data_IF_150000239494
#
_entry.id   IF_150000239494
#
_cell.length_a   1.000
_cell.length_b   1.000
_cell.length_c   1.000
_cell.angle_alpha   90.00
_cell.angle_beta   90.00
_cell.angle_gamma   90.00
#
_symmetry.space_group_name_H-M   'P 1'
#
loop_
_entity.id
_entity.type
_entity.pdbx_description
1 polymer ?
#
# COMPACT_ATOMS: atom_id res chain seq x y z
N UNK A 1 -22.24 0.93 -10.06
CA UNK A 1 -22.70 0.37 -11.55
C UNK A 1 -22.34 -1.37 -11.28
N UNK A 2 -23.89 -1.93 -11.72
CA UNK A 2 -24.01 -3.03 -11.99
C UNK A 2 -23.64 -4.01 -13.09
N UNK A 3 -22.90 -4.67 -13.48
CA UNK A 3 -22.50 -5.66 -14.91
C UNK A 3 -23.57 -6.60 -15.10
N UNK A 4 -24.10 -6.78 -15.55
CA UNK A 4 -25.17 -7.06 -16.70
C UNK A 4 -24.59 -8.09 -17.66
N UNK A 5 -23.42 -7.77 -18.63
CA UNK A 5 -23.13 -8.34 -19.12
C UNK A 5 -21.59 -8.23 -19.55
N UNK A 6 -20.43 -9.54 -20.24
CA UNK A 6 -19.12 -9.31 -20.23
C UNK A 6 -18.56 -7.98 -20.98
N UNK A 7 -17.67 -7.24 -19.85
CA UNK A 7 -17.67 -5.91 -20.68
C UNK A 7 -16.15 -6.77 -21.20
N UNK A 8 -15.60 -5.73 -22.01
CA UNK A 8 -14.47 -5.78 -23.05
C UNK A 8 -13.45 -5.64 -22.09
N UNK A 9 -12.05 -5.84 -22.30
CA UNK A 9 -11.10 -5.47 -21.68
C UNK A 9 -10.64 -4.08 -21.40
N UNK A 10 -10.95 -3.30 -22.46
CA UNK A 10 -11.00 -1.48 -21.95
C UNK A 10 -11.98 -0.89 -21.18
N UNK A 11 -13.05 -1.72 -21.16
CA UNK A 11 -14.27 -1.25 -20.98
C UNK A 11 -13.70 -2.18 -19.20
N UNK A 12 -13.30 -2.90 -18.94
CA UNK A 12 -13.38 -3.09 -17.80
C UNK A 12 -12.21 -2.62 -16.71
N UNK A 13 -10.96 -2.60 -17.80
CA UNK A 13 -10.75 -1.29 -17.17
C UNK A 13 -10.50 -0.26 -16.82
N UNK A 14 -11.23 0.77 -17.84
CA UNK A 14 -12.18 1.55 -17.50
C UNK A 14 -12.83 1.36 -16.01
N UNK A 15 -13.65 0.69 -15.89
CA UNK A 15 -14.48 0.33 -14.50
C UNK A 15 -13.81 0.07 -13.49
N UNK A 16 -12.37 -0.42 -13.42
CA UNK A 16 -11.42 -0.25 -12.24
C UNK A 16 -11.27 0.84 -11.98
N UNK A 17 -10.33 1.65 -13.49
CA UNK A 17 -9.98 2.90 -13.07
C UNK A 17 -10.76 4.21 -12.49
N UNK A 18 -12.03 4.05 -12.58
CA UNK A 18 -13.25 4.35 -11.67
C UNK A 18 -13.47 4.67 -10.35
N UNK A 19 -12.94 3.24 -9.89
CA UNK A 19 -12.59 3.28 -8.74
C UNK A 19 -11.68 3.82 -7.86
N UNK A 20 -10.80 4.75 -8.92
CA UNK A 20 -10.00 5.91 -8.06
C UNK A 20 -10.92 6.49 -7.19
N UNK A 21 -11.96 7.06 -7.46
CA UNK A 21 -12.69 8.23 -6.98
C UNK A 21 -13.01 7.81 -5.51
N UNK A 22 -12.62 6.27 -4.47
CA UNK A 22 -12.81 6.01 -3.83
C UNK A 22 -11.61 5.80 -3.08
N UNK A 23 -10.16 6.33 -3.47
CA UNK A 23 -8.84 6.27 -3.48
C UNK A 23 -8.82 6.75 -1.57
N UNK A 24 -7.85 6.52 -0.95
CA UNK A 24 -7.75 7.45 -0.11
C UNK A 24 -7.47 8.97 0.01
N UNK A 25 -7.13 9.30 -1.14
CA UNK A 25 -6.53 10.82 -1.81
C UNK A 25 -8.14 12.01 -0.93
N UNK A 26 -8.95 10.90 -1.08
CA UNK A 26 -9.64 12.00 -0.91
C UNK A 26 -10.16 11.80 0.44
N UNK A 27 -9.36 11.32 1.43
CA UNK A 27 -9.58 11.14 2.92
C UNK A 27 -9.80 12.28 3.68
N UNK A 28 -10.35 13.26 4.68
CA UNK A 28 -9.70 14.04 4.80
C UNK A 28 -8.28 14.17 5.63
N UNK A 29 -8.07 13.14 6.47
CA UNK A 29 -6.61 13.15 7.06
C UNK A 29 -5.96 13.20 5.82
N UNK A 30 -5.83 12.81 4.59
CA UNK A 30 -4.50 12.77 3.62
C UNK A 30 -4.95 14.11 3.44
N UNK A 31 -6.03 15.09 2.84
CA UNK A 31 -6.39 15.93 2.64
C UNK A 31 -5.92 17.14 3.45
N UNK A 32 -5.91 17.53 4.68
CA UNK A 32 -5.15 17.89 5.80
C UNK A 32 -3.59 17.52 6.03
N UNK A 33 -2.93 16.68 5.29
CA UNK A 33 -2.01 16.75 5.68
C UNK A 33 -1.22 17.36 4.05
N UNK A 34 -2.16 17.12 2.86
CA UNK A 34 -1.44 17.69 1.57
C UNK A 34 -1.35 19.73 1.91
N UNK A 35 -2.58 19.58 2.76
CA UNK A 35 -2.79 21.35 2.87
C UNK A 35 -2.11 21.92 3.83
N UNK A 36 -1.02 20.85 4.24
CA UNK A 36 -0.06 21.83 5.53
C UNK A 36 -0.96 22.12 6.87
N UNK A 37 -2.17 21.45 7.11
CA UNK A 37 -3.29 21.83 7.72
C UNK A 37 -2.87 20.28 9.25
N UNK A 38 -2.09 19.40 8.98
CA UNK A 38 -1.88 18.40 10.29
C UNK A 38 -0.68 18.66 10.90
N UNK A 39 -0.74 18.66 11.96
CA UNK A 39 0.14 19.10 13.14
C UNK A 39 0.87 17.90 13.24
N UNK A 40 2.08 18.36 14.08
CA UNK A 40 3.77 16.95 14.03
C UNK A 40 2.61 16.15 14.04
N UNK A 41 2.25 16.45 15.35
CA UNK A 41 2.24 14.47 16.27
C UNK A 41 1.35 13.92 14.98
N UNK A 42 -0.38 14.84 14.63
CA UNK A 42 -0.61 13.64 13.69
C UNK A 42 0.23 13.13 12.44
N UNK A 43 1.24 13.79 11.63
CA UNK A 43 2.18 13.99 10.76
C UNK A 43 3.07 12.38 11.32
N UNK A 44 3.73 12.25 12.37
CA UNK A 44 4.22 11.31 12.99
C UNK A 44 3.24 9.87 13.13
N UNK A 45 2.38 9.88 13.79
CA UNK A 45 1.16 9.28 13.67
C UNK A 45 0.44 8.14 12.88
N UNK A 46 1.11 9.01 11.52
CA UNK A 46 0.38 8.73 10.40
C UNK A 46 1.91 7.94 9.94
N UNK A 47 3.12 8.27 10.22
CA UNK A 47 4.09 7.23 9.39
C UNK A 47 4.25 6.86 10.42
N UNK A 48 4.22 6.11 11.69
CA UNK A 48 4.68 4.96 12.67
C UNK A 48 3.31 4.61 12.02
N UNK A 49 1.94 4.18 11.62
CA UNK A 49 0.76 3.39 11.87
C UNK A 49 1.09 2.65 10.01
N UNK A 50 1.29 4.01 9.21
CA UNK A 50 1.90 3.65 8.23
C UNK A 50 2.66 2.61 7.86
N UNK A 51 3.78 2.57 8.56
CA UNK A 51 5.08 1.68 8.26
C UNK A 51 4.19 -0.11 8.87
N UNK A 52 3.37 -0.06 9.68
CA UNK A 52 3.01 -1.23 9.43
C UNK A 52 2.37 -1.81 8.63
N UNK A 53 2.00 -1.01 7.72
CA UNK A 53 1.26 -1.35 5.73
C UNK A 53 2.65 -1.58 5.68
N UNK A 54 3.68 -1.07 5.09
CA UNK A 54 4.45 -1.18 4.49
C UNK A 54 5.34 -2.14 4.84
N UNK A 55 5.77 -2.79 6.29
CA UNK A 55 6.15 -3.83 6.44
C UNK A 55 5.44 -5.15 6.10
N UNK A 56 4.21 -4.84 6.00
CA UNK A 56 3.20 -5.97 5.54
C UNK A 56 3.00 -6.33 4.09
N UNK A 57 3.00 -5.60 3.24
CA UNK A 57 3.56 -5.52 1.89
C UNK A 57 4.22 -6.91 1.51
N UNK A 58 5.54 -7.21 1.50
CA UNK A 58 6.61 -8.04 1.51
C UNK A 58 5.68 -8.97 1.78
N UNK A 59 5.31 -9.64 2.96
CA UNK A 59 4.46 -10.82 3.63
C UNK A 59 2.95 -11.19 2.84
N UNK A 60 2.48 -9.98 2.11
CA UNK A 60 1.27 -10.24 1.46
C UNK A 60 1.70 -10.90 -0.11
N UNK A 61 2.95 -9.96 -0.58
CA UNK A 61 3.34 -10.51 -1.81
C UNK A 61 4.04 -11.84 -1.52
N UNK A 62 4.64 -12.61 -0.79
CA UNK A 62 4.90 -13.51 -0.60
C UNK A 62 3.96 -14.99 -0.28
N UNK A 63 3.03 -14.01 0.19
CA UNK A 63 1.64 -15.06 0.45
C UNK A 63 0.93 -15.13 -1.31
N UNK A 64 1.04 -14.12 -2.15
CA UNK A 64 0.14 -14.38 -3.30
C UNK A 64 1.08 -15.43 -3.85
N UNK A 65 2.51 -15.02 -3.80
CA UNK A 65 3.54 -16.12 -4.78
C UNK A 65 3.20 -17.75 -4.23
N UNK A 66 2.94 -17.86 -2.60
CA UNK A 66 3.11 -19.22 -2.19
C UNK A 66 1.77 -20.10 -3.08
N UNK A 67 0.46 -18.95 -3.66
CA UNK A 67 -0.71 -19.83 -4.00
C UNK A 67 -0.71 -19.82 -5.65
N UNK A 68 0.63 -18.99 -5.85
CA UNK A 68 0.46 -18.96 -7.62
C UNK A 68 1.69 -20.40 -8.03
N UNK A 69 0.66 -21.44 -9.18
CA UNK A 69 1.49 -22.40 -9.51
C UNK A 69 2.50 -21.97 -10.89
N UNK A 70 1.96 -20.44 -11.17
CA UNK A 70 2.99 -20.19 -12.55
C UNK A 70 4.57 -19.58 -12.39
N UNK A 71 5.51 -20.42 -12.35
CA UNK A 71 6.58 -20.24 -12.48
C UNK A 71 7.58 -18.57 -12.91
N UNK A 72 6.36 -18.28 -14.45
CA UNK A 72 6.46 -17.05 -15.27
C UNK A 72 5.75 -16.17 -14.73
N UNK A 73 4.87 -15.83 -13.30
CA UNK A 73 4.25 -14.60 -13.08
C UNK A 73 5.36 -14.66 -11.49
N UNK A 74 5.60 -15.59 -10.79
CA UNK A 74 6.68 -15.51 -9.97
C UNK A 74 7.87 -15.18 -9.69
N UNK A 75 8.47 -14.95 -10.94
CA UNK A 75 9.51 -14.89 -11.44
C UNK A 75 9.19 -12.78 -11.61
N UNK A 76 8.17 -12.69 -11.86
CA UNK A 76 8.18 -11.03 -11.66
C UNK A 76 7.33 -10.95 -10.64
N UNK A 77 6.67 -10.99 -10.17
CA UNK A 77 6.02 -11.05 -8.54
C UNK A 77 6.97 -10.68 -7.76
N UNK A 78 8.36 -11.36 -7.67
CA UNK A 78 9.71 -11.68 -6.78
C UNK A 78 10.33 -9.90 -6.40
N UNK A 79 10.04 -9.58 -7.77
CA UNK A 79 10.76 -8.19 -7.39
C UNK A 79 10.00 -7.12 -6.50
N UNK A 80 8.21 -7.11 -6.12
CA UNK A 80 8.09 -6.21 -5.30
C UNK A 80 8.60 -6.35 -3.52
N UNK A 81 8.81 -7.63 -3.27
CA UNK A 81 9.58 -8.15 -2.23
C UNK A 81 10.65 -7.65 -2.39
N UNK A 82 11.94 -7.73 -3.32
CA UNK A 82 12.95 -7.59 -3.46
C UNK A 82 13.08 -5.34 -3.28
N UNK A 83 11.96 -5.22 -4.18
CA UNK A 83 11.76 -3.40 -3.77
C UNK A 83 11.61 -3.17 -2.17
N UNK A 84 10.64 -3.85 -1.30
CA UNK A 84 10.35 -3.49 -0.07
C UNK A 84 11.57 -4.12 0.84
N UNK A 85 12.41 -4.74 0.69
CA UNK A 85 13.37 -5.48 1.35
C UNK A 85 14.75 -5.31 1.45
N UNK A 86 15.02 -4.48 -0.22
CA UNK A 86 16.49 -4.35 -0.66
C UNK A 86 16.50 -5.73 -0.70
N UNK A 87 17.88 -5.94 -1.76
CA UNK A 87 18.76 -7.31 -1.98
C UNK A 87 20.44 -6.55 -2.53
N UNK A 88 20.94 -7.76 -2.38
CA UNK A 88 22.59 -7.73 -2.65
C UNK A 88 23.21 -6.70 -1.62
N UNK A 89 22.58 -6.30 -0.44
CA UNK A 89 23.21 -5.22 0.32
C UNK A 89 22.67 -3.80 -0.07
N UNK A 90 22.13 -3.88 -1.13
CA UNK A 90 20.77 -2.22 -0.89
C UNK A 90 19.78 -2.56 -0.21
N UNK A 91 19.32 -0.85 -0.05
CA UNK A 91 18.36 -1.18 1.04
C UNK A 91 17.05 -0.71 0.15
N UNK A 92 15.90 -1.65 0.64
CA UNK A 92 14.48 -1.31 0.14
C UNK A 92 13.54 0.01 0.67
N UNK A 93 12.59 -0.47 0.60
CA UNK A 93 11.64 0.42 0.87
C UNK A 93 11.20 0.84 1.81
N UNK A 94 11.35 -0.14 2.78
CA UNK A 94 10.93 -0.50 4.28
C UNK A 94 12.25 0.41 4.81
N UNK A 95 13.34 0.31 4.38
CA UNK A 95 14.56 1.39 4.92
C UNK A 95 14.17 2.97 4.93
N UNK A 96 13.85 2.97 3.33
CA UNK A 96 13.31 4.56 2.86
C UNK A 96 12.12 4.94 4.05
N UNK A 97 11.49 3.99 4.89
CA UNK A 97 10.43 4.49 5.48
C UNK A 97 10.94 4.79 6.86
N UNK A 98 11.70 4.03 7.28
CA UNK A 98 12.47 4.14 8.51
C UNK A 98 13.29 5.73 8.26
N UNK A 99 13.71 6.15 7.35
CA UNK A 99 14.19 7.52 7.53
C UNK A 99 13.26 8.18 7.20
N UNK A 100 12.25 8.44 6.50
CA UNK A 100 11.20 8.86 6.66
C UNK A 100 10.76 9.25 8.55
N UNK A 101 10.44 8.20 8.76
CA UNK A 101 10.21 8.11 10.60
C UNK A 101 11.24 9.32 10.87
N UNK A 102 12.51 8.94 11.29
CA UNK A 102 13.71 9.78 11.53
C UNK A 102 13.84 11.55 10.96
N UNK A 103 12.91 11.55 9.93
CA UNK A 103 12.90 12.75 9.28
C UNK A 103 12.09 13.68 10.16
N UNK A 104 10.90 12.99 10.26
CA UNK A 104 9.71 13.37 10.99
C UNK A 104 9.85 13.31 12.84
N UNK A 105 10.88 13.10 13.20
CA UNK A 105 11.77 12.64 14.87
C UNK A 105 11.15 11.64 15.74
N UNK A 106 10.95 10.84 14.83
CA UNK A 106 10.56 9.47 15.64
C UNK A 106 12.21 8.67 15.53
N UNK A 107 11.86 7.85 16.61
CA UNK A 107 13.43 6.98 16.40
C UNK A 107 12.75 6.01 15.79
N UNK A 108 14.25 5.16 14.98
CA UNK A 108 13.82 3.46 14.22
C UNK A 108 13.51 2.46 15.36
N UNK A 109 13.85 2.19 16.46
CA UNK A 109 13.03 1.70 17.88
C UNK A 109 11.58 1.93 17.49
N UNK A 110 11.08 3.23 18.05
CA UNK A 110 9.40 3.68 18.25
C UNK A 110 8.89 3.21 16.67
N UNK A 111 9.21 2.93 15.22
CA UNK A 111 8.17 2.24 14.34
C UNK A 111 8.62 0.64 14.30
N UNK A 112 9.99 -0.05 14.90
CA UNK A 112 10.52 -1.12 14.61
C UNK A 112 9.36 -1.87 15.96
N UNK A 113 9.68 -1.23 16.59
CA UNK A 113 8.26 -1.67 18.17
C UNK A 113 6.99 -2.23 17.69
N UNK A 114 6.46 -1.43 16.92
CA UNK A 114 5.23 -1.11 16.86
C UNK A 114 4.44 -0.45 17.86
N UNK A 115 4.93 0.51 18.56
CA UNK A 115 4.19 0.40 19.99
C UNK A 115 3.04 1.54 19.49
N UNK A 116 3.04 2.13 18.76
CA UNK A 116 1.94 3.31 17.99
C UNK A 116 0.91 2.71 17.04
N UNK A 117 1.14 1.43 17.06
CA UNK A 117 0.24 0.81 15.97
C UNK A 117 -1.12 0.98 16.13
N UNK A 118 -2.24 1.69 15.53
CA UNK A 118 -3.56 1.52 16.39
C UNK A 118 -4.24 0.28 16.16
N UNK A 119 -5.11 -0.09 17.10
CA UNK A 119 -5.43 -1.54 16.81
C UNK A 119 -6.68 -1.36 15.12
N UNK A 120 -7.36 -0.39 14.89
CA UNK A 120 -7.88 -0.60 13.45
C UNK A 120 -7.01 -0.22 11.73
N UNK A 121 -5.72 0.22 12.76
CA UNK A 121 -5.27 -0.30 11.49
C UNK A 121 -4.65 -1.19 11.30
N UNK A 122 -4.05 -2.06 12.77
CA UNK A 122 -3.90 -3.86 12.43
C UNK A 122 -4.90 -4.27 12.30
N UNK A 123 -5.94 -4.41 12.28
CA UNK A 123 -6.97 -4.92 11.94
C UNK A 123 -7.25 -4.63 9.99
N UNK A 124 -7.02 -3.70 9.46
CA UNK A 124 -7.57 -3.15 8.00
C UNK A 124 -5.86 -4.22 7.56
N UNK A 125 -4.86 -3.87 7.97
CA UNK A 125 -3.47 -4.39 7.28
C UNK A 125 -3.74 -5.69 7.48
N UNK A 126 -4.12 -6.27 8.41
CA UNK A 126 -4.02 -8.24 8.81
C UNK A 126 -5.19 -8.51 7.92
N UNK A 127 -6.55 -7.78 7.73
CA UNK A 127 -7.47 -8.29 6.57
C UNK A 127 -7.14 -8.43 5.05
N UNK A 128 -5.64 -7.67 5.04
CA UNK A 128 -5.40 -7.16 3.55
C UNK A 128 -4.10 -8.95 3.51
N UNK A 129 -3.51 -8.89 4.50
CA UNK A 129 -2.49 -10.00 4.34
C UNK A 129 -3.32 -11.77 4.50
N UNK A 130 -4.79 -11.94 5.20
CA UNK A 130 -5.35 -12.67 5.35
C UNK A 130 -6.10 -12.86 4.00
N UNK A 131 -6.68 -11.64 3.18
CA UNK A 131 -7.18 -11.87 2.13
C UNK A 131 -6.05 -12.47 1.02
N UNK A 132 -4.83 -11.99 1.03
CA UNK A 132 -4.03 -12.75 -0.08
C UNK A 132 -4.01 -14.57 0.52
N UNK A 133 -3.83 -14.21 1.53
CA UNK A 133 -3.59 -15.91 1.93
C UNK A 133 -4.41 -16.95 1.85
N UNK A 134 -6.12 -16.49 1.52
CA UNK A 134 -6.81 -17.29 1.16
C UNK A 134 -7.82 -17.21 -0.01
N UNK A 135 -7.47 -16.12 -0.91
CA UNK A 135 -8.28 -16.00 -2.12
C UNK A 135 -6.99 -17.05 -3.06
N UNK A 136 -7.93 -16.79 -4.38
CA UNK A 136 -7.08 -17.50 -5.22
C UNK A 136 -5.74 -16.53 -5.75
N UNK A 137 -4.61 -16.89 -6.35
CA UNK A 137 -3.48 -16.21 -6.42
C UNK A 137 -4.51 -14.56 -7.56
N UNK A 138 -5.04 -15.21 -8.76
CA UNK A 138 -5.24 -13.65 -9.37
C UNK A 138 -6.56 -13.06 -8.63
N UNK A 139 -7.07 -13.26 -7.72
CA UNK A 139 -8.05 -12.43 -6.88
C UNK A 139 -6.80 -11.25 -5.96
N UNK A 140 -5.85 -12.22 -5.32
CA UNK A 140 -5.29 -12.04 -4.45
C UNK A 140 -3.97 -10.91 -5.25
N UNK A 141 -3.51 -10.99 -6.25
CA UNK A 141 -2.41 -10.42 -7.28
C UNK A 141 -3.28 -9.12 -7.33
N UNK A 142 -4.64 -9.50 -8.30
CA UNK A 142 -5.42 -8.07 -9.12
C UNK A 142 -5.99 -6.86 -7.43
N UNK A 143 -5.86 -7.34 -6.40
CA UNK A 143 -6.05 -6.30 -5.03
C UNK A 143 -5.09 -5.61 -4.95
N UNK A 144 -4.21 -5.47 -5.78
CA UNK A 144 -3.21 -4.86 -5.93
C UNK A 144 -3.15 -3.54 -6.77
N UNK A 145 -4.42 -3.43 -7.54
CA UNK A 145 -4.61 -2.45 -8.45
C UNK A 145 -5.27 -1.16 -7.96
N UNK A 146 -4.97 -0.90 -6.30
CA UNK A 146 -4.73 0.25 -6.20
C UNK A 146 -3.62 1.29 -6.44
N UNK A 147 -2.54 0.81 -6.89
CA UNK A 147 -1.57 1.00 -7.08
C UNK A 147 -1.88 2.18 -8.47
N UNK A 148 -2.85 1.62 -9.37
CA UNK A 148 -3.28 2.59 -10.75
C UNK A 148 -3.35 4.13 -9.96
N UNK A 149 -3.48 4.49 -8.67
CA UNK A 149 -3.93 5.90 -8.37
C UNK A 149 -2.61 6.06 -7.40
N UNK A 150 -1.48 5.22 -6.67
CA UNK A 150 -0.53 6.17 -6.19
C UNK A 150 0.19 7.54 -6.79
N UNK A 151 -0.11 7.58 -8.12
CA UNK A 151 0.62 8.66 -9.14
C UNK A 151 -0.16 9.61 -9.62
N UNK A 152 -1.53 9.38 -8.78
CA UNK A 152 -2.86 10.54 -9.22
C UNK A 152 -2.20 11.38 -8.39
N UNK A 153 -1.52 12.29 -8.05
CA UNK A 153 -1.51 13.87 -7.87
C UNK A 153 -2.48 15.25 -8.84
N UNK A 154 -3.73 15.27 -8.11
CA UNK A 154 -4.62 16.75 -9.01
C UNK A 154 -3.13 17.27 -9.29
N UNK A 155 -3.26 18.07 -10.53
CA UNK A 155 -2.89 18.97 -10.83
C UNK A 155 -2.75 20.22 -9.71
N UNK A 156 -1.44 20.83 -9.27
CA UNK A 156 -1.62 21.88 -7.94
C UNK A 156 -2.06 23.00 -8.61
N UNK A 157 -3.58 23.62 -8.75
CA UNK A 157 -4.02 24.74 -8.92
C UNK A 157 -3.36 25.70 -8.33
N UNK A 158 -2.62 26.37 -9.06
CA UNK A 158 -1.61 27.52 -8.71
C UNK A 158 -3.44 27.92 -8.33
N UNK A 159 -3.53 28.76 -6.83
CA UNK A 159 -3.92 30.38 -6.33
C UNK A 159 -3.55 30.71 -5.35
#
# INVERSE_FOLDING_TARGET
MQITDTLSPQAFEQALRDKGAYYHIHHPYHIAMHNGQATREQIQGWVANRFYYQTTIPLKDAAIMANCPDPATRRKWVQRILDHDGSNGEEGGIEAWLRLGEAVGLTREELLSEQHVLPGVRFAVDAYINFARRANWQEAACSSLTELFRTADPPVTAR
#
